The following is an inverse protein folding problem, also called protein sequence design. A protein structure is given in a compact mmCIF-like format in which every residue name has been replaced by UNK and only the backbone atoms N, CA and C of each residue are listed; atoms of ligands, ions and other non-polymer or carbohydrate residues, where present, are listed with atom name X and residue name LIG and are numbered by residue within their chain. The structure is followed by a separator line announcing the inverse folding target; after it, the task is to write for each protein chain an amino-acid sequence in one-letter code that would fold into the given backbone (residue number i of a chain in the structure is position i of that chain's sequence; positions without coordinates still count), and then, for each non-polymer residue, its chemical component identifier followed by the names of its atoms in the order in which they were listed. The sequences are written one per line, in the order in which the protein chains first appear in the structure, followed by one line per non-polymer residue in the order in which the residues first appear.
data_IF_286140619352
#
_entry.id   IF_286140619352
#
_cell.length_a   1.000
_cell.length_b   1.000
_cell.length_c   1.000
_cell.angle_alpha   90.00
_cell.angle_beta   90.00
_cell.angle_gamma   90.00
#
_symmetry.space_group_name_H-M   'P 1'
#
loop_
_entity.id
_entity.type
_entity.pdbx_description
1 polymer ?
#
# COMPACT_ATOMS: atom_id res chain seq x y z
N UNK A 1 -9.73 17.23 9.83
CA UNK A 1 -10.11 17.07 11.45
C UNK A 1 -11.13 17.04 11.68
N UNK A 2 -11.46 15.89 13.05
CA UNK A 2 -12.62 16.29 13.90
C UNK A 2 -12.19 16.95 15.55
N UNK A 3 -13.51 17.20 15.87
CA UNK A 3 -13.73 17.63 17.58
C UNK A 3 -13.82 16.21 17.77
N UNK A 4 -12.82 16.24 19.17
CA UNK A 4 -13.37 15.20 20.19
C UNK A 4 -14.31 15.38 20.98
N UNK A 5 -15.65 15.60 21.17
CA UNK A 5 -16.67 15.95 21.94
C UNK A 5 -16.37 16.22 23.58
N UNK A 6 -15.84 15.17 24.20
CA UNK A 6 -15.70 15.09 26.18
C UNK A 6 -14.77 16.15 25.93
N UNK A 7 -13.41 16.50 25.66
CA UNK A 7 -12.09 17.61 25.55
C UNK A 7 -12.64 19.08 24.95
N UNK A 8 -13.17 19.20 23.79
CA UNK A 8 -13.19 20.14 22.46
C UNK A 8 -12.09 20.21 21.53
N UNK A 9 -10.95 19.16 22.05
CA UNK A 9 -9.94 19.00 21.54
C UNK A 9 -10.37 18.32 20.10
N UNK A 10 -9.06 19.66 18.91
CA UNK A 10 -8.78 18.23 17.81
C UNK A 10 -8.05 17.31 17.47
N UNK A 11 -8.57 16.52 16.51
CA UNK A 11 -7.35 16.08 15.75
C UNK A 11 -7.05 15.73 14.44
N UNK A 12 -6.39 15.24 14.18
CA UNK A 12 -6.02 14.52 12.75
C UNK A 12 -5.87 13.52 12.56
N UNK A 13 -7.04 13.48 11.25
CA UNK A 13 -7.05 11.55 10.40
C UNK A 13 -6.82 12.26 9.12
N UNK A 14 -6.58 11.11 8.42
CA UNK A 14 -6.17 11.35 7.10
C UNK A 14 -7.27 10.18 6.30
N UNK A 15 -7.96 9.22 6.86
CA UNK A 15 -8.52 8.76 6.25
C UNK A 15 -10.38 8.74 7.10
N UNK A 16 -10.51 8.02 7.69
CA UNK A 16 -11.61 7.74 8.26
C UNK A 16 -11.72 8.63 9.68
N UNK A 17 -12.63 9.14 10.09
CA UNK A 17 -12.61 9.84 11.74
C UNK A 17 -12.53 8.92 13.06
N UNK A 18 -12.76 8.00 12.80
CA UNK A 18 -11.94 6.64 13.72
C UNK A 18 -10.42 6.18 13.37
N UNK A 19 -9.82 6.61 12.40
CA UNK A 19 -8.59 6.67 12.39
C UNK A 19 -7.31 7.78 12.56
N UNK A 20 -7.32 8.25 13.71
CA UNK A 20 -6.67 9.00 13.96
C UNK A 20 -5.13 8.94 13.91
N UNK A 21 -4.65 9.84 13.27
CA UNK A 21 -3.59 9.76 12.86
C UNK A 21 -2.27 9.56 13.84
N UNK A 22 -1.20 9.13 13.97
CA UNK A 22 -0.03 9.73 15.14
C UNK A 22 0.90 10.93 14.62
N UNK A 23 1.21 11.33 15.72
CA UNK A 23 2.48 12.29 15.25
C UNK A 23 3.87 11.84 15.54
N UNK A 24 4.15 11.64 14.21
CA UNK A 24 5.19 11.09 13.83
C UNK A 24 6.40 12.17 14.29
N UNK A 25 6.31 13.31 14.68
CA UNK A 25 7.23 14.15 15.21
C UNK A 25 7.61 13.86 16.37
N UNK A 26 6.89 13.47 17.45
CA UNK A 26 6.87 12.38 18.66
C UNK A 26 7.36 11.75 18.91
N UNK A 27 9.13 11.44 19.18
CA UNK A 27 9.58 10.40 18.94
C UNK A 27 9.43 9.24 19.89
N UNK A 28 8.43 9.38 20.38
CA UNK A 28 8.03 8.38 21.80
C UNK A 28 7.02 7.67 20.79
N UNK A 29 6.55 8.49 19.35
CA UNK A 29 5.08 7.23 18.83
C UNK A 29 6.28 6.28 17.85
N UNK A 30 7.82 6.72 17.60
CA UNK A 30 8.82 5.70 16.49
C UNK A 30 8.81 4.69 18.21
N UNK A 31 9.21 4.74 19.22
CA UNK A 31 9.36 4.06 19.83
C UNK A 31 8.42 2.95 20.69
N UNK A 32 6.71 3.46 20.24
CA UNK A 32 5.68 2.67 20.52
C UNK A 32 5.91 1.70 19.45
N UNK A 33 5.90 2.08 18.07
CA UNK A 33 5.81 1.35 17.30
C UNK A 33 7.08 0.45 16.92
N UNK A 34 8.57 0.82 17.24
CA UNK A 34 8.94 -0.59 17.91
C UNK A 34 9.24 -1.41 18.57
N UNK A 35 7.85 -1.10 20.12
CA UNK A 35 7.32 -2.01 20.73
C UNK A 35 6.48 -2.88 20.14
N UNK A 36 5.80 -2.25 19.23
CA UNK A 36 4.57 -3.45 18.78
C UNK A 36 5.15 -4.26 17.26
N UNK A 37 6.47 -3.94 16.88
CA UNK A 37 7.27 -4.93 16.30
C UNK A 37 7.61 -6.26 16.76
N UNK A 38 8.77 -5.61 18.00
CA UNK A 38 9.00 -6.40 19.25
C UNK A 38 7.96 -7.25 19.52
N UNK A 39 6.98 -6.81 19.92
CA UNK A 39 5.98 -7.71 20.30
C UNK A 39 5.13 -8.84 19.55
N UNK A 40 5.40 -8.58 17.82
CA UNK A 40 4.83 -9.58 17.21
C UNK A 40 6.37 -10.08 16.49
N UNK A 41 7.61 -9.60 16.10
CA UNK A 41 9.02 -10.60 16.09
C UNK A 41 8.45 -11.41 17.41
N UNK A 42 8.54 -11.69 18.34
CA UNK A 42 8.11 -12.41 19.58
C UNK A 42 7.51 -13.36 19.64
N UNK A 43 6.45 -13.06 18.89
CA UNK A 43 5.73 -14.58 18.93
C UNK A 43 5.79 -15.05 17.01
N UNK A 44 7.01 -14.66 16.10
CA UNK A 44 7.29 -15.70 14.98
C UNK A 44 6.77 -14.93 13.98
N UNK A 45 6.51 -13.81 14.01
CA UNK A 45 6.40 -12.84 12.84
C UNK A 45 7.26 -12.70 12.00
N UNK A 46 7.61 -13.28 10.79
CA UNK A 46 8.59 -13.05 9.52
C UNK A 46 8.74 -11.51 8.67
N UNK A 47 7.99 -10.93 8.79
CA UNK A 47 7.62 -9.38 7.82
C UNK A 47 6.71 -8.73 8.48
N UNK A 48 6.38 -7.70 8.09
CA UNK A 48 5.41 -6.99 8.07
C UNK A 48 4.58 -6.34 7.01
N UNK A 49 3.44 -5.79 6.68
CA UNK A 49 2.93 -4.71 5.65
C UNK A 49 2.68 -3.67 6.57
N UNK A 50 3.08 -2.45 5.89
CA UNK A 50 2.64 -1.00 6.05
C UNK A 50 2.28 -0.63 5.54
N UNK A 51 0.74 -0.08 6.17
CA UNK A 51 -0.29 0.82 5.46
C UNK A 51 -0.28 2.40 5.16
N UNK A 52 -0.01 2.41 3.96
CA UNK A 52 0.01 3.97 3.19
C UNK A 52 0.59 4.79 3.72
N UNK A 53 1.94 4.26 3.71
CA UNK A 53 3.22 4.64 4.50
C UNK A 53 3.70 6.63 4.14
N UNK A 54 3.38 6.19 2.80
CA UNK A 54 3.64 8.04 2.50
C UNK A 54 2.73 8.98 3.02
N UNK A 55 1.78 8.73 3.69
CA UNK A 55 0.82 9.81 4.35
C UNK A 55 1.70 9.66 5.79
N UNK A 56 2.66 9.04 6.39
CA UNK A 56 3.12 10.03 7.54
C UNK A 56 2.89 11.03 7.75
N UNK A 57 3.21 11.91 8.77
CA UNK A 57 3.19 13.24 9.33
C UNK A 57 4.08 13.09 9.79
N UNK A 58 5.34 13.23 8.99
CA UNK A 58 6.71 13.28 9.92
C UNK A 58 7.07 15.11 9.86
N UNK A 59 6.79 15.55 8.99
CA UNK A 59 6.86 16.77 9.02
C UNK A 59 5.75 17.79 9.63
N UNK A 60 4.91 17.25 10.55
CA UNK A 60 3.87 17.79 10.98
C UNK A 60 3.10 18.02 10.04
N UNK A 61 1.89 18.30 10.82
CA UNK A 61 0.33 19.03 9.78
C UNK A 61 0.85 19.99 9.73
N UNK A 62 0.86 20.10 8.35
CA UNK A 62 1.27 21.21 7.19
C UNK A 62 0.05 22.26 6.86
N UNK A 63 -0.58 23.27 6.05
CA UNK A 63 -1.51 24.06 5.43
C UNK A 63 -2.57 23.14 4.93
N UNK A 64 -3.43 23.59 4.81
CA UNK A 64 -4.98 22.93 4.29
C UNK A 64 -3.97 23.08 2.55
N UNK A 65 -4.49 21.71 1.72
CA UNK A 65 -4.45 21.34 0.75
C UNK A 65 -4.92 22.19 0.11
N UNK A 66 -4.21 22.79 -1.33
CA UNK A 66 -5.42 23.39 -2.39
C UNK A 66 -6.11 22.59 -2.81
N UNK A 67 -7.74 23.65 -3.33
CA UNK A 67 -8.45 22.63 -4.15
C UNK A 67 -8.60 23.74 -5.67
N UNK A 68 -8.17 22.23 -6.32
CA UNK A 68 -8.15 22.37 -7.85
C UNK A 68 -9.62 21.37 -8.18
N UNK A 69 -10.55 22.57 -9.29
CA UNK A 69 -11.51 21.90 -9.83
C UNK A 69 -12.71 20.89 -8.58
N UNK A 70 -12.51 21.67 -7.64
CA UNK A 70 -13.19 21.34 -6.34
C UNK A 70 -12.88 19.55 -6.06
N UNK A 71 -11.71 19.62 -6.72
CA UNK A 71 -10.86 18.13 -5.92
C UNK A 71 -9.47 18.38 -4.87
N UNK A 72 -9.24 17.85 -4.21
CA UNK A 72 -8.86 18.63 -3.04
C UNK A 72 -7.16 17.53 -3.31
N UNK A 73 -5.79 18.67 -3.75
CA UNK A 73 -4.33 18.18 -4.15
C UNK A 73 -3.52 18.20 -2.89
N UNK A 74 -3.54 16.95 -2.77
CA UNK A 74 -2.29 16.14 -2.04
C UNK A 74 -0.73 17.03 -2.01
N UNK A 75 -0.49 18.23 -1.23
CA UNK A 75 0.65 18.96 -1.48
C UNK A 75 1.30 18.98 -0.39
N UNK A 76 0.64 18.85 0.95
CA UNK A 76 1.18 19.03 2.06
C UNK A 76 1.03 17.97 3.14
N UNK A 77 0.29 16.96 2.94
CA UNK A 77 -0.02 15.48 3.44
C UNK A 77 0.74 14.44 2.66
N UNK A 78 1.19 14.53 2.04
CA UNK A 78 1.55 12.76 0.93
C UNK A 78 3.08 12.92 0.96
N UNK A 79 3.85 12.18 0.95
CA UNK A 79 5.06 12.39 0.32
C UNK A 79 6.17 13.72 1.44
N UNK A 80 5.78 13.55 2.73
CA UNK A 80 6.38 14.26 3.72
C UNK A 80 8.00 14.70 3.53
N UNK A 81 8.85 15.29 3.95
CA UNK A 81 10.00 15.29 4.17
C UNK A 81 10.52 14.97 5.38
N UNK A 82 11.35 13.69 5.46
CA UNK A 82 11.77 13.22 6.91
C UNK A 82 11.33 11.41 6.79
N UNK A 83 10.32 11.27 5.60
CA UNK A 83 9.61 10.00 5.46
C UNK A 83 9.98 8.77 4.80
N UNK A 84 11.60 8.96 4.71
CA UNK A 84 12.46 8.24 3.94
C UNK A 84 13.70 7.85 5.20
N UNK A 85 13.70 9.08 5.65
CA UNK A 85 14.59 8.54 6.72
C UNK A 85 13.97 7.82 7.67
N UNK A 86 12.83 8.02 8.08
CA UNK A 86 12.37 7.59 9.35
C UNK A 86 11.74 5.90 8.80
N UNK A 87 11.39 5.56 7.52
CA UNK A 87 11.03 4.15 7.05
C UNK A 87 12.41 3.30 7.15
N UNK A 88 13.51 4.62 6.29
CA UNK A 88 14.94 3.63 6.70
C UNK A 88 15.33 3.39 8.17
N UNK A 89 15.07 3.89 9.05
CA UNK A 89 15.25 3.72 11.32
C UNK A 89 14.13 2.37 11.11
N UNK A 90 13.36 2.27 10.24
CA UNK A 90 12.15 1.56 11.00
C UNK A 90 12.57 0.06 10.51
N UNK A 91 12.84 0.07 8.81
CA UNK A 91 13.49 -0.85 8.37
C UNK A 91 14.62 -1.78 9.28
N UNK A 92 15.45 -1.24 9.01
CA UNK A 92 16.28 -1.17 9.64
C UNK A 92 16.53 -2.02 11.49
N UNK A 93 15.50 -1.30 12.00
CA UNK A 93 14.68 -1.99 13.47
C UNK A 93 14.51 -3.53 13.22
N UNK A 94 13.60 -3.53 11.97
CA UNK A 94 12.98 -5.02 12.23
C UNK A 94 13.79 -5.87 11.41
N UNK A 95 14.71 -5.42 10.64
CA UNK A 95 16.05 -6.28 10.01
C UNK A 95 17.07 -6.57 11.12
N UNK A 96 17.54 -5.60 11.92
CA UNK A 96 18.22 -6.14 13.26
C UNK A 96 18.19 -7.73 13.95
N UNK A 97 16.52 -7.73 14.19
CA UNK A 97 15.95 -8.93 14.52
C UNK A 97 16.08 -10.11 13.81
N UNK A 98 16.35 -10.15 12.71
CA UNK A 98 16.52 -11.18 11.68
C UNK A 98 15.90 -10.70 10.03
N UNK A 99 16.12 -11.75 9.32
CA UNK A 99 15.46 -11.43 8.33
C UNK A 99 14.10 -11.27 8.07
N UNK A 100 13.81 -9.93 7.60
CA UNK A 100 12.27 -9.77 7.62
C UNK A 100 11.57 -9.43 6.13
N UNK A 101 10.91 -9.49 6.21
CA UNK A 101 10.39 -9.70 4.25
C UNK A 101 9.08 -7.97 4.58
N UNK A 102 9.36 -6.79 4.03
CA UNK A 102 8.45 -5.65 4.33
C UNK A 102 7.76 -5.32 3.42
N UNK A 103 6.47 -5.00 3.15
CA UNK A 103 5.46 -4.70 2.05
C UNK A 103 5.70 -3.45 2.68
N UNK A 104 4.87 -2.24 1.68
CA UNK A 104 4.64 -1.14 2.03
C UNK A 104 3.37 -0.93 1.08
N UNK A 105 1.89 -0.12 1.42
CA UNK A 105 1.01 0.31 0.40
C UNK A 105 1.72 1.98 0.46
N UNK A 106 1.52 1.99 -0.66
CA UNK A 106 1.53 3.34 -1.01
C UNK A 106 1.00 4.24 -2.06
N UNK A 107 0.07 5.24 -1.61
CA UNK A 107 -0.90 6.24 -2.19
C UNK A 107 -0.57 6.62 -3.38
N UNK A 108 0.01 6.27 -4.52
CA UNK A 108 0.06 6.56 -5.91
C UNK A 108 0.16 5.90 -6.59
N UNK A 109 -0.11 6.07 -7.85
CA UNK A 109 0.04 5.63 -9.27
C UNK A 109 1.23 5.72 -9.83
N UNK A 110 1.94 6.52 -9.54
CA UNK A 110 3.44 6.96 -10.41
C UNK A 110 4.11 6.25 -10.18
N UNK A 111 4.59 5.24 -10.72
CA UNK A 111 6.03 4.40 -10.91
C UNK A 111 7.51 4.90 -10.40
N UNK A 112 7.95 6.06 -10.67
CA UNK A 112 8.87 6.42 -9.82
C UNK A 112 8.89 7.02 -8.64
N UNK A 113 7.28 7.62 -7.83
CA UNK A 113 7.18 7.47 -6.94
C UNK A 113 6.94 6.12 -6.14
N UNK A 114 6.69 4.84 -6.27
CA UNK A 114 6.82 3.68 -5.98
C UNK A 114 8.09 3.37 -5.60
N UNK A 115 8.73 3.60 -7.24
CA UNK A 115 9.87 3.36 -7.27
C UNK A 115 11.08 3.74 -5.75
N UNK A 116 10.69 4.82 -5.04
CA UNK A 116 11.78 5.46 -4.18
C UNK A 116 11.45 5.06 -2.91
N UNK A 117 10.34 3.89 -2.78
CA UNK A 117 10.21 3.13 -1.17
C UNK A 117 10.58 1.78 -1.47
N UNK A 118 10.93 1.25 -2.94
CA UNK A 118 11.35 0.31 -2.61
C UNK A 118 13.01 0.25 -3.28
N UNK A 119 13.39 -0.07 -2.24
CA UNK A 119 14.80 -0.56 -2.04
C UNK A 119 15.62 -1.44 -1.08
N UNK A 120 17.22 -2.29 -0.93
CA UNK A 120 17.39 -2.83 -0.19
C UNK A 120 17.59 -2.53 1.29
N UNK A 121 17.22 -1.09 1.61
CA UNK A 121 17.19 -0.85 2.82
C UNK A 121 15.94 -0.42 3.71
N UNK A 122 15.09 -0.23 2.08
CA UNK A 122 13.33 0.11 2.73
C UNK A 122 12.69 -1.44 2.61
N UNK A 123 11.58 -1.12 1.36
CA UNK A 123 10.77 -2.01 1.21
C UNK A 123 10.90 -3.57 0.26
N UNK A 124 11.14 -4.45 0.59
CA UNK A 124 11.05 -5.49 -0.25
C UNK A 124 10.42 -5.35 -1.60
N UNK A 125 9.03 -5.12 -1.54
CA UNK A 125 7.95 -4.79 -2.24
C UNK A 125 7.17 -4.12 -1.81
N UNK A 126 6.55 -2.83 -3.03
CA UNK A 126 5.10 -2.28 -2.93
C UNK A 126 4.01 -1.94 -3.39
N UNK A 127 2.91 -2.39 -3.00
CA UNK A 127 2.22 -2.26 -4.14
C UNK A 127 1.91 -1.59 -5.40
N UNK A 128 1.27 -2.11 -6.60
CA UNK A 128 1.15 -1.29 -7.41
C UNK A 128 -0.37 -1.86 -8.18
N UNK A 129 -0.74 -0.47 -7.61
CA UNK A 129 -2.44 -0.64 -8.12
C UNK A 129 -2.91 -0.47 -9.57
N UNK A 130 -1.69 0.27 -10.33
CA UNK A 130 -2.20 0.43 -11.80
C UNK A 130 -2.15 -1.24 -12.09
N UNK A 131 -1.76 -2.30 -12.24
CA UNK A 131 -2.17 -3.64 -12.56
C UNK A 131 -3.58 -3.66 -12.09
N UNK A 132 -3.46 -4.03 -10.63
CA UNK A 132 -4.05 -4.76 -9.75
C UNK A 132 -5.94 -4.10 -10.25
N UNK A 133 -6.47 -2.42 -9.99
CA UNK A 133 -7.19 -1.62 -9.52
C UNK A 133 -7.96 -1.76 -10.94
N UNK A 134 -7.76 -1.90 -11.94
CA UNK A 134 -8.59 -1.93 -13.33
C UNK A 134 -9.82 -2.72 -13.08
N UNK A 135 -10.89 -1.28 -13.56
CA UNK A 135 -11.69 -2.02 -13.12
C UNK A 135 -12.54 -2.74 -14.61
N UNK A 136 -12.06 -3.41 -15.17
CA UNK A 136 -12.70 -4.11 -16.60
C UNK A 136 -11.76 -5.17 -17.19
N UNK A 137 -11.87 -6.11 -17.25
CA UNK A 137 -10.66 -6.89 -18.24
C UNK A 137 -10.48 -6.60 -19.75
N UNK A 138 -9.28 -6.04 -19.61
CA UNK A 138 -9.28 -5.36 -20.36
C UNK A 138 -7.64 -5.83 -20.93
N UNK A 139 -7.41 -6.89 -21.54
CA UNK A 139 -6.08 -7.46 -21.54
C UNK A 139 -4.91 -6.49 -22.54
N UNK A 140 -5.18 -5.54 -23.33
CA UNK A 140 -4.44 -4.88 -23.84
C UNK A 140 -3.47 -4.03 -23.18
N UNK A 141 -4.83 -3.18 -22.10
CA UNK A 141 -4.13 -2.35 -21.03
C UNK A 141 -3.28 -3.06 -19.84
N UNK A 142 -4.01 -4.51 -19.46
CA UNK A 142 -3.01 -5.32 -18.67
C UNK A 142 -1.43 -5.31 -19.18
N UNK A 143 -1.43 -6.22 -20.75
CA UNK A 143 0.16 -5.86 -21.12
C UNK A 143 0.92 -4.77 -21.27
N UNK A 144 0.16 -3.38 -21.09
CA UNK A 144 0.80 -2.15 -21.17
C UNK A 144 1.06 -1.94 -19.83
N UNK A 145 0.43 -2.04 -18.64
CA UNK A 145 0.72 -1.69 -17.24
C UNK A 145 1.97 -2.58 -17.35
N UNK A 146 1.87 -4.16 -17.17
CA UNK A 146 3.00 -5.07 -17.09
C UNK A 146 4.24 -4.55 -17.72
N UNK A 147 4.25 -4.38 -18.87
CA UNK A 147 5.23 -3.81 -19.66
C UNK A 147 6.11 -2.16 -18.92
N UNK A 148 5.33 -1.33 -18.56
CA UNK A 148 5.61 0.04 -18.03
C UNK A 148 6.07 -0.82 -16.54
N UNK A 149 5.50 -1.17 -15.96
CA UNK A 149 5.82 -1.63 -14.55
C UNK A 149 7.60 -2.80 -14.50
N UNK A 150 7.27 -3.13 -15.79
CA UNK A 150 8.77 -4.01 -15.88
C UNK A 150 9.75 -3.31 -16.29
N UNK A 151 9.68 -2.14 -17.13
CA UNK A 151 10.68 -0.75 -17.68
C UNK A 151 10.93 -0.11 -16.73
N UNK A 152 9.95 0.41 -15.73
CA UNK A 152 10.40 1.45 -14.70
C UNK A 152 10.76 1.07 -13.58
N UNK A 153 10.63 -0.36 -12.91
CA UNK A 153 10.58 -0.55 -11.56
C UNK A 153 12.04 -1.68 -11.54
N UNK A 154 12.57 -1.31 -10.69
CA UNK A 154 13.89 -2.34 -10.52
C UNK A 154 13.80 -3.00 -9.78
N UNK A 155 13.11 -3.01 -8.57
CA UNK A 155 12.54 -4.39 -7.96
C UNK A 155 11.89 -5.51 -8.54
N UNK A 156 10.93 -6.41 -7.91
CA UNK A 156 10.06 -7.28 -8.35
C UNK A 156 8.86 -6.25 -8.01
N UNK A 157 7.68 -6.30 -9.35
CA UNK A 157 6.10 -5.50 -8.83
C UNK A 157 5.81 -6.75 -8.21
N UNK A 158 4.27 -6.00 -7.69
CA UNK A 158 3.13 -6.98 -6.87
C UNK A 158 2.34 -7.24 -8.16
N UNK A 159 1.89 -8.47 -7.89
CA UNK A 159 0.94 -8.85 -8.63
C UNK A 159 -0.14 -8.88 -8.26
N UNK A 160 -1.57 -8.46 -7.94
CA UNK A 160 -2.80 -8.67 -7.18
C UNK A 160 -3.52 -8.33 -8.18
N UNK A 161 -5.23 -8.82 -8.24
CA UNK A 161 -6.32 -8.78 -8.67
C UNK A 161 -7.47 -8.47 -7.73
N UNK A 162 -6.97 -8.89 -6.39
CA UNK A 162 -8.24 -8.47 -5.38
C UNK A 162 -7.73 -7.80 -4.01
N UNK A 163 -8.32 -7.66 -3.42
CA UNK A 163 -7.91 -7.49 -2.03
C UNK A 163 -8.98 -6.75 -0.63
N UNK A 164 -8.84 -6.73 0.16
CA UNK A 164 -9.88 -6.17 1.11
C UNK A 164 -10.74 -5.09 1.06
N UNK A 165 -10.02 -4.31 -0.04
CA UNK A 165 -10.39 -2.72 -0.32
C UNK A 165 -10.83 -2.74 -1.58
N UNK A 166 -10.80 -4.07 -2.38
CA UNK A 166 -11.68 -4.61 -3.82
C UNK A 166 -12.62 -5.17 -4.41
N UNK A 167 -13.14 -4.32 -4.87
CA UNK A 167 -13.89 -6.28 -5.04
C UNK A 167 -13.28 -7.03 -5.62
N UNK A 168 -13.60 -8.52 -5.31
CA UNK A 168 -13.18 -9.77 -6.05
C UNK A 168 -13.09 -9.35 -7.51
N UNK A 169 -11.64 -9.74 -8.18
CA UNK A 169 -11.53 -10.09 -9.81
C UNK A 169 -12.66 -10.48 -10.42
N UNK A 170 -13.24 -12.02 -9.82
CA UNK A 170 -14.73 -12.66 -10.41
C UNK A 170 -15.36 -11.91 -10.68
N UNK A 171 -16.01 -11.10 -9.76
CA UNK A 171 -16.77 -10.24 -9.53
C UNK A 171 -16.61 -8.69 -10.42
N UNK A 172 -15.54 -8.23 -10.62
CA UNK A 172 -14.88 -6.89 -11.23
C UNK A 172 -15.01 -7.51 -13.24
N UNK A 173 -14.46 -8.71 -13.36
CA UNK A 173 -14.06 -8.65 -14.49
C UNK A 173 -15.25 -10.22 -15.52
N UNK A 174 -16.09 -10.45 -14.51
CA UNK A 174 -16.93 -10.81 -14.75
C UNK A 174 -18.30 -10.45 -15.35
N UNK A 175 -18.70 -10.68 -16.22
CA UNK A 175 -19.82 -10.11 -17.21
C UNK A 175 -20.68 -11.03 -18.00
N UNK A 176 -20.48 -12.44 -17.75
CA UNK A 176 -21.26 -13.46 -18.52
C UNK A 176 -20.26 -14.72 -18.31
N UNK A 177 -20.82 -16.20 -19.76
CA UNK A 177 -20.50 -17.34 -19.38
C UNK A 177 -19.10 -17.77 -19.30
N UNK A 178 -18.10 -17.12 -19.45
CA UNK A 178 -16.99 -17.03 -19.46
C UNK A 178 -16.33 -16.66 -18.10
N UNK A 179 -17.08 -16.70 -17.14
CA UNK A 179 -16.29 -15.61 -15.90
C UNK A 179 -15.23 -16.93 -15.40
N UNK A 180 -15.30 -17.79 -15.44
CA UNK A 180 -14.38 -18.95 -14.68
C UNK A 180 -13.24 -19.21 -15.69
N UNK A 181 -13.37 -18.96 -16.68
CA UNK A 181 -12.65 -19.14 -17.74
C UNK A 181 -11.47 -17.71 -17.82
N UNK A 182 -11.73 -17.00 -17.63
CA UNK A 182 -11.54 -15.48 -17.56
C UNK A 182 -10.71 -15.23 -15.87
N UNK A 183 -11.16 -16.04 -14.78
CA UNK A 183 -10.15 -15.71 -13.66
C UNK A 183 -9.20 -16.73 -13.67
N UNK A 184 -9.24 -17.77 -14.50
CA UNK A 184 -8.14 -18.41 -14.62
C UNK A 184 -6.98 -18.02 -15.54
N UNK A 185 -7.73 -17.65 -16.59
CA UNK A 185 -5.96 -16.50 -17.24
C UNK A 185 -5.12 -15.46 -16.68
N UNK A 186 -6.41 -14.77 -15.78
CA UNK A 186 -6.14 -13.65 -14.65
C UNK A 186 -5.02 -14.25 -13.92
N UNK A 187 -5.39 -15.25 -13.10
CA UNK A 187 -4.49 -16.02 -12.38
C UNK A 187 -3.38 -16.41 -13.02
N UNK A 188 -3.48 -17.31 -13.73
CA UNK A 188 -1.94 -17.77 -14.35
C UNK A 188 -1.13 -16.62 -15.10
N UNK A 189 -1.68 -15.25 -14.98
CA UNK A 189 -0.72 -14.29 -15.60
C UNK A 189 -0.52 -14.16 -14.46
N UNK A 190 -0.73 -13.80 -12.98
CA UNK A 190 -0.76 -13.41 -11.88
C UNK A 190 0.24 -13.97 -11.54
N UNK A 191 0.52 -15.58 -11.75
CA UNK A 191 1.21 -16.53 -10.84
C UNK A 191 2.30 -17.05 -12.02
N UNK A 192 2.31 -15.75 -12.72
CA UNK A 192 3.47 -16.28 -13.96
C UNK A 192 4.76 -15.45 -14.79
N UNK A 193 3.91 -13.73 -14.70
CA UNK A 193 4.61 -12.71 -14.90
C UNK A 193 5.66 -12.78 -14.12
N UNK A 194 6.91 -12.31 -14.00
CA UNK A 194 7.74 -11.39 -13.23
C UNK A 194 6.84 -10.71 -12.42
N UNK A 195 7.21 -11.20 -11.07
CA UNK A 195 6.43 -10.26 -9.80
C UNK A 195 6.30 -10.97 -8.66
N UNK A 196 5.55 -10.59 -7.49
CA UNK A 196 5.25 -11.38 -6.20
C UNK A 196 4.06 -11.34 -6.62
N UNK A 197 3.45 -12.39 -6.71
CA UNK A 197 1.94 -12.28 -6.68
C UNK A 197 1.01 -12.81 -5.09
N UNK A 198 0.05 -11.63 -5.23
CA UNK A 198 -0.32 -11.87 -3.75
C UNK A 198 -2.26 -12.53 -3.98
N UNK A 199 -2.24 -13.24 -3.58
CA UNK A 199 -3.41 -14.34 -3.81
C UNK A 199 -4.34 -14.14 -2.97
N UNK A 200 -5.63 -12.93 -3.10
CA UNK A 200 -6.36 -12.86 -1.66
C UNK A 200 -7.37 -14.24 -1.59
N UNK A 201 -7.34 -14.38 0.03
CA UNK A 201 -8.27 -15.58 0.31
C UNK A 201 -9.85 -15.72 -0.18
N UNK A 202 -9.99 -16.88 -1.33
CA UNK A 202 -10.63 -17.44 -1.79
C UNK A 202 -11.00 -17.14 -3.20
N UNK A 203 -9.67 -16.20 -3.79
CA UNK A 203 -9.68 -15.84 -5.06
C UNK A 203 -9.37 -17.16 -5.89
N UNK A 204 -8.51 -18.21 -5.62
CA UNK A 204 -8.50 -19.67 -5.87
C UNK A 204 -9.20 -21.05 -5.90
N UNK A 205 -10.82 -19.94 -5.50
CA UNK A 205 -11.43 -20.84 -5.51
C UNK A 205 -12.73 -19.92 -6.34
N UNK A 206 -12.37 -18.76 -6.87
CA UNK A 206 -13.33 -18.11 -7.69
C UNK A 206 -14.56 -17.75 -6.85
N UNK A 207 -14.25 -17.29 -5.85
CA UNK A 207 -15.61 -16.71 -4.72
C UNK A 207 -15.52 -15.02 -5.30
N UNK A 208 -17.05 -14.65 -5.00
CA UNK A 208 -17.37 -13.80 -5.45
C UNK A 208 -17.93 -12.69 -4.39
N UNK A 209 -17.87 -11.16 -4.63
CA UNK A 209 -18.29 -10.96 -3.53
C UNK A 209 -19.96 -10.63 -3.09
#
# INVERSE_FOLDING_TARGET
WCVEPDTGQYYYHKFARQQVDLNWQNPQVEQEIFRVIDFWKARGVDGFRFDVINFLTTDGIGPDNPIDNGEQRHEFDINQPGIIDTLLRLCRYVRQQGNAFLIAEIGSDELDILARYQSPELMDVVFNFNIGSQKTFDISRLCSEINATQLQQSGLPTLFFSSHDMPRMISRFGEGPHDIERAKAVLALQLTVRGVPFVFQGEELGMID
#
